data_IF_374823946655
#
_entry.id   IF_374823946655
#
_cell.length_a   1.000
_cell.length_b   1.000
_cell.length_c   1.000
_cell.angle_alpha   90.00
_cell.angle_beta   90.00
_cell.angle_gamma   90.00
#
_symmetry.space_group_name_H-M   'P 1'
#
loop_
_entity.id
_entity.type
_entity.pdbx_description
1 polymer ?
#
# COMPACT_ATOMS: atom_id res chain seq x y z
N UNK A 1 2.69 4.34 -7.23
CA UNK A 1 2.49 3.56 -8.00
C UNK A 1 2.94 2.10 -7.90
N UNK A 2 3.59 1.89 -6.68
CA UNK A 2 3.97 1.29 -5.24
C UNK A 2 2.73 1.05 -4.77
N UNK A 3 2.46 1.36 -4.00
CA UNK A 3 1.02 1.61 -2.58
C UNK A 3 0.10 1.26 -3.56
N UNK A 4 -0.50 1.28 -4.63
CA UNK A 4 -1.25 0.86 -5.42
C UNK A 4 -1.39 -0.86 -5.47
N UNK A 5 0.08 -1.20 -6.23
CA UNK A 5 0.08 -2.40 -5.93
C UNK A 5 0.19 -3.73 -5.08
N UNK A 6 0.06 -2.71 -3.60
CA UNK A 6 0.26 -3.24 -2.53
C UNK A 6 -1.31 -3.31 -2.12
N UNK A 7 -2.48 -2.43 -2.55
CA UNK A 7 -3.37 -2.42 -2.54
C UNK A 7 -4.59 -2.97 -2.86
N UNK A 8 -3.64 -3.61 -4.21
CA UNK A 8 -4.20 -4.60 -5.13
C UNK A 8 -3.89 -5.87 -4.40
N UNK A 9 -2.84 -6.52 -4.00
CA UNK A 9 -2.31 -7.33 -2.93
C UNK A 9 -3.77 -7.65 -1.82
N UNK A 10 -3.67 -6.49 -1.25
CA UNK A 10 -4.93 -6.52 -0.05
C UNK A 10 -5.76 -6.28 -0.74
N UNK A 11 -6.50 -6.20 -1.53
CA UNK A 11 -8.01 -6.16 -2.39
C UNK A 11 -8.17 -7.58 -2.82
N UNK A 12 -6.83 -8.18 -3.23
CA UNK A 12 -6.93 -9.72 -3.85
C UNK A 12 -7.17 -10.51 -2.60
N UNK A 13 -6.68 -10.68 -1.23
CA UNK A 13 -6.72 -11.21 0.04
C UNK A 13 -8.20 -11.37 0.10
N UNK A 14 -8.81 -9.93 -0.26
CA UNK A 14 -10.14 -10.24 0.23
C UNK A 14 -11.19 -11.23 -0.45
N UNK A 15 -11.19 -11.47 -1.63
CA UNK A 15 -11.66 -12.61 -1.98
C UNK A 15 -11.64 -14.06 -1.33
N UNK A 16 -10.91 -13.72 -0.76
CA UNK A 16 -10.80 -15.45 0.37
C UNK A 16 -11.92 -15.24 1.53
N UNK A 17 -12.68 -14.45 2.05
CA UNK A 17 -13.33 -13.90 3.27
C UNK A 17 -13.97 -14.69 3.19
N UNK A 18 -14.92 -15.95 2.06
CA UNK A 18 -15.82 -16.82 2.22
C UNK A 18 -15.13 -18.13 1.88
N UNK A 19 -13.99 -18.37 1.50
CA UNK A 19 -13.37 -19.32 1.09
C UNK A 19 -12.38 -20.32 2.03
N UNK A 20 -12.09 -19.53 3.91
CA UNK A 20 -10.99 -20.00 4.45
C UNK A 20 -11.69 -20.31 5.92
N UNK A 21 -11.31 -21.04 6.65
CA UNK A 21 -12.08 -21.17 8.24
C UNK A 21 -11.73 -19.59 8.36
N UNK A 22 -12.40 -19.44 9.99
CA UNK A 22 -12.42 -18.31 10.53
C UNK A 22 -10.96 -17.87 11.06
N UNK A 23 -10.17 -19.02 11.35
CA UNK A 23 -8.72 -19.02 12.30
C UNK A 23 -7.77 -18.00 10.98
N UNK A 24 -7.94 -19.22 9.58
CA UNK A 24 -6.78 -18.50 8.38
C UNK A 24 -7.30 -17.19 8.14
N UNK A 25 -8.77 -16.85 7.97
CA UNK A 25 -8.82 -15.67 7.91
C UNK A 25 -8.84 -14.45 9.07
N UNK A 26 -8.73 -14.60 10.16
CA UNK A 26 -8.05 -13.62 11.15
C UNK A 26 -6.25 -13.39 11.10
N UNK A 27 -5.60 -14.63 10.42
CA UNK A 27 -4.46 -13.94 10.01
C UNK A 27 -4.46 -13.45 8.52
N UNK A 28 -5.20 -13.42 7.97
CA UNK A 28 -5.34 -13.01 6.30
C UNK A 28 -6.32 -11.36 6.87
N UNK A 29 -7.06 -11.19 7.62
CA UNK A 29 -7.37 -9.63 8.35
C UNK A 29 -5.92 -8.94 8.74
N UNK A 30 -5.30 -9.76 9.34
CA UNK A 30 -4.11 -9.12 9.83
C UNK A 30 -2.87 -8.33 8.82
N UNK A 31 -2.70 -9.25 7.56
CA UNK A 31 -2.14 -9.18 6.64
C UNK A 31 -2.49 -8.20 5.45
N UNK A 32 -3.99 -7.65 5.76
CA UNK A 32 -4.34 -6.76 4.76
C UNK A 32 -4.52 -5.73 5.86
N UNK A 33 -4.54 -5.56 7.11
CA UNK A 33 -4.06 -4.11 8.16
C UNK A 33 -2.90 -3.83 7.51
N UNK A 34 -1.31 -4.34 7.70
CA UNK A 34 0.02 -4.64 7.18
C UNK A 34 0.10 -4.32 5.36
N UNK A 35 -0.57 -4.55 5.13
CA UNK A 35 -0.35 -3.72 3.82
C UNK A 35 -1.23 -2.59 3.44
N UNK A 36 -2.63 -2.31 4.42
CA UNK A 36 -2.84 -1.10 4.70
C UNK A 36 -1.82 0.34 4.99
N UNK A 37 -1.26 -0.26 5.93
CA UNK A 37 0.07 0.64 6.66
C UNK A 37 0.89 1.01 5.81
N UNK A 38 1.34 0.07 4.77
CA UNK A 38 2.77 0.02 4.07
C UNK A 38 2.35 0.67 2.83
N UNK A 39 1.43 0.29 2.24
CA UNK A 39 0.50 1.44 1.40
C UNK A 39 0.73 2.81 1.43
N UNK A 40 0.23 2.96 2.96
CA UNK A 40 0.14 4.39 3.13
C UNK A 40 1.39 4.67 3.54
N UNK A 41 2.29 4.31 4.02
CA UNK A 41 3.58 4.96 4.43
C UNK A 41 4.50 5.15 2.65
N UNK A 42 4.40 4.44 1.95
CA UNK A 42 4.91 4.61 0.75
C UNK A 42 3.81 5.49 -0.03
N UNK A 43 3.07 6.03 0.18
CA UNK A 43 2.23 7.33 -0.39
C UNK A 43 2.88 8.05 0.40
N UNK A 44 3.42 8.34 1.63
CA UNK A 44 3.53 9.33 2.40
C UNK A 44 5.08 9.74 2.03
N UNK A 45 6.22 8.84 1.47
CA UNK A 45 7.41 9.21 1.41
C UNK A 45 7.70 8.99 -0.57
N UNK A 46 6.98 8.89 -1.48
CA UNK A 46 6.70 9.19 -2.44
C UNK A 46 6.33 10.84 -2.45
N UNK A 47 5.41 11.29 -1.83
CA UNK A 47 5.05 13.09 -0.98
C UNK A 47 5.77 13.67 -0.41
N UNK A 48 6.80 13.16 0.14
CA UNK A 48 7.94 13.67 0.37
C UNK A 48 8.89 14.02 -0.57
N UNK A 49 9.14 12.82 -0.95
CA UNK A 49 10.62 12.80 -2.41
C UNK A 49 9.98 13.58 -3.11
N UNK A 50 8.75 13.64 -3.74
CA UNK A 50 8.37 14.91 -4.70
C UNK A 50 8.29 16.33 -4.01
N UNK A 51 8.00 16.48 -2.71
CA UNK A 51 8.13 17.77 -2.10
C UNK A 51 9.69 18.38 -2.04
N UNK A 52 10.69 17.44 -1.96
CA UNK A 52 12.35 17.59 -1.41
C UNK A 52 12.89 17.90 -3.13
N UNK A 53 11.92 17.71 -4.03
CA UNK A 53 12.60 17.90 -5.64
C UNK A 53 12.57 18.96 -6.27
N UNK A 54 13.64 20.04 -6.01
CA UNK A 54 13.46 21.51 -7.01
C UNK A 54 13.69 21.71 -8.31
N UNK A 55 12.49 22.24 -8.70
CA UNK A 55 12.48 22.41 -10.29
C UNK A 55 13.64 22.96 -10.43
N UNK A 56 14.30 22.15 -11.57
CA UNK A 56 15.16 22.31 -11.96
C UNK A 56 15.45 23.84 -12.71
N UNK A 57 15.61 24.97 -12.13
CA UNK A 57 15.66 26.27 -12.69
C UNK A 57 16.20 26.42 -13.66
N UNK A 58 15.41 27.06 -15.56
CA UNK A 58 15.90 27.10 -16.56
C UNK A 58 17.14 27.99 -16.35
N UNK A 59 18.33 27.10 -16.88
CA UNK A 59 19.65 27.96 -17.13
C UNK A 59 19.12 28.87 -18.48
N UNK A 60 19.51 30.38 -17.99
CA UNK A 60 19.17 31.78 -19.13
C UNK A 60 20.40 31.50 -19.92
#
# INVERSE_FOLDING_TARGET
MLGDKIRNVRNSLGVLADKVGENEWAFLRVCQSELTEAADSVEEIERAVAMETPAATPAK
#
